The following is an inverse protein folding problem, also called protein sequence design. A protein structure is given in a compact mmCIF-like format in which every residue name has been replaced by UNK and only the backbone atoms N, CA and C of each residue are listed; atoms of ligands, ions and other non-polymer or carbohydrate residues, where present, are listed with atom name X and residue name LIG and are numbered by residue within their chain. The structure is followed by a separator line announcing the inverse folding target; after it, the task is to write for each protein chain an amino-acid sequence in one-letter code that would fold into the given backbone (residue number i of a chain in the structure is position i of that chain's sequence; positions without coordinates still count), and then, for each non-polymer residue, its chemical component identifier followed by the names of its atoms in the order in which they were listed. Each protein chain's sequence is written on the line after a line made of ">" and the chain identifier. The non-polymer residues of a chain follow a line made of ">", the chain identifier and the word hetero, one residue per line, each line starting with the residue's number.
data_IF_525611962737
#
_entry.id   IF_525611962737
#
_cell.length_a   1.000
_cell.length_b   1.000
_cell.length_c   1.000
_cell.angle_alpha   90.00
_cell.angle_beta   90.00
_cell.angle_gamma   90.00
#
_symmetry.space_group_name_H-M   'P 1'
#
loop_
_entity.id
_entity.type
_entity.pdbx_description
1 polymer ?
#
# COMPACT_ATOMS: atom_id res chain seq x y z
N UNK A 1 2.18 -42.79 -9.85
CA UNK A 1 2.02 -41.77 -9.43
C UNK A 1 3.23 -41.45 -8.69
N UNK A 2 4.01 -40.63 -9.51
CA UNK A 2 5.46 -40.32 -9.21
C UNK A 2 5.61 -39.13 -9.80
N UNK A 3 5.32 -37.83 -9.38
CA UNK A 3 5.34 -36.55 -9.64
C UNK A 3 5.39 -35.59 -8.86
N UNK A 4 4.94 -35.70 -7.09
CA UNK A 4 5.08 -34.84 -6.73
C UNK A 4 6.36 -35.03 -5.28
N UNK A 5 7.18 -35.63 -5.68
CA UNK A 5 7.87 -35.88 -4.14
C UNK A 5 9.25 -35.18 -4.85
N UNK A 6 9.51 -34.52 -6.18
CA UNK A 6 10.74 -33.56 -6.01
C UNK A 6 10.72 -32.13 -5.91
N UNK A 7 9.50 -31.69 -5.32
CA UNK A 7 8.70 -30.03 -5.10
C UNK A 7 9.09 -30.16 -3.80
N UNK A 8 9.58 -30.84 -2.89
CA UNK A 8 10.09 -30.61 -1.02
C UNK A 8 11.80 -31.45 -1.21
N UNK A 9 12.48 -30.84 -2.22
CA UNK A 9 14.02 -31.08 -2.02
C UNK A 9 14.66 -30.07 -0.74
N UNK A 10 14.09 -30.50 0.14
CA UNK A 10 15.54 -30.55 1.43
C UNK A 10 16.65 -30.15 0.87
N UNK A 11 17.52 -29.31 1.00
CA UNK A 11 19.08 -29.46 0.88
C UNK A 11 19.40 -29.94 2.40
N UNK A 12 20.67 -30.72 3.10
CA UNK A 12 21.25 -30.38 4.07
C UNK A 12 22.55 -29.35 4.08
N UNK A 13 22.64 -28.44 5.08
CA UNK A 13 23.89 -27.98 5.23
C UNK A 13 25.01 -28.37 4.90
N UNK A 14 25.57 -28.03 4.78
CA UNK A 14 27.15 -28.80 4.45
C UNK A 14 28.28 -27.35 5.41
N UNK A 15 29.10 -27.79 6.61
CA UNK A 15 29.49 -27.11 7.92
C UNK A 15 31.07 -27.87 7.58
N UNK A 16 32.31 -26.83 7.18
CA UNK A 16 33.48 -26.92 7.10
C UNK A 16 33.87 -26.68 9.10
N UNK A 17 35.12 -26.56 9.57
CA UNK A 17 34.85 -26.71 11.06
C UNK A 17 35.63 -25.22 11.53
N UNK A 18 36.32 -24.81 12.42
CA UNK A 18 36.78 -23.90 12.81
C UNK A 18 38.25 -24.36 13.00
N UNK A 19 39.07 -23.62 13.28
CA UNK A 19 40.63 -23.70 14.28
C UNK A 19 40.95 -22.71 15.02
N UNK A 20 41.26 -22.48 16.05
CA UNK A 20 41.74 -21.54 16.75
C UNK A 20 43.00 -21.16 17.16
N UNK A 21 43.37 -20.26 17.02
CA UNK A 21 44.92 -19.74 17.67
C UNK A 21 44.76 -18.37 18.19
N UNK A 22 44.74 -18.25 19.09
CA UNK A 22 45.82 -18.06 20.21
C UNK A 22 46.51 -17.13 20.10
N UNK A 23 47.12 -16.24 21.12
CA UNK A 23 48.13 -15.22 21.22
C UNK A 23 49.26 -14.85 20.88
N UNK A 24 49.68 -13.80 20.77
CA UNK A 24 50.92 -13.14 20.84
C UNK A 24 52.17 -13.73 21.85
N UNK A 25 53.30 -13.24 21.12
CA UNK A 25 53.52 -11.53 21.03
C UNK A 25 54.74 -11.35 19.79
N UNK A 26 55.73 -10.58 19.72
CA UNK A 26 56.24 -9.66 20.28
C UNK A 26 57.02 -8.01 19.56
N UNK A 27 57.11 -7.03 20.14
CA UNK A 27 58.35 -6.20 19.70
C UNK A 27 59.45 -6.74 19.19
N UNK A 28 60.18 -6.06 18.18
CA UNK A 28 61.16 -5.13 17.93
C UNK A 28 61.31 -3.91 16.86
N UNK A 29 62.19 -3.24 18.02
CA UNK A 29 62.33 -1.88 17.71
C UNK A 29 64.24 -1.43 17.68
N UNK A 30 65.15 -1.32 17.21
CA UNK A 30 65.40 0.14 17.15
C UNK A 30 65.78 0.79 15.70
N UNK A 31 65.42 2.03 15.84
CA UNK A 31 66.39 3.00 15.49
C UNK A 31 67.70 2.75 14.16
N UNK A 32 68.69 3.82 14.45
CA UNK A 32 68.68 5.23 14.80
C UNK A 32 68.66 6.28 13.42
N UNK A 33 68.54 7.47 13.50
CA UNK A 33 69.88 8.75 12.82
C UNK A 33 69.18 8.45 11.57
N UNK A 34 69.61 9.79 10.49
CA UNK A 34 69.34 10.95 11.16
C UNK A 34 69.32 12.59 9.83
N UNK A 35 68.75 13.54 10.30
CA UNK A 35 68.40 14.63 9.63
C UNK A 35 67.40 14.93 8.42
N UNK A 36 66.58 16.01 8.84
CA UNK A 36 66.33 17.07 7.52
C UNK A 36 66.98 18.42 8.25
N UNK A 37 66.97 19.50 7.38
CA UNK A 37 66.03 19.59 6.96
C UNK A 37 66.05 20.95 5.65
N UNK A 38 65.61 21.77 5.53
CA UNK A 38 65.19 22.98 4.66
C UNK A 38 65.05 23.14 2.94
N UNK A 39 63.66 24.12 3.34
CA UNK A 39 63.00 24.71 1.51
C UNK A 39 64.30 26.14 1.63
N UNK A 40 63.82 26.92 0.47
CA UNK A 40 62.74 27.54 -0.12
C UNK A 40 63.03 27.97 -1.84
N UNK A 41 62.36 27.61 -2.47
CA UNK A 41 61.42 28.46 -3.39
C UNK A 41 62.05 28.96 -4.50
N UNK A 42 61.61 29.05 -5.70
CA UNK A 42 61.48 30.12 -6.82
C UNK A 42 62.08 29.82 -8.09
N UNK A 43 61.62 29.83 -8.91
CA UNK A 43 61.66 29.91 -10.47
C UNK A 43 60.12 30.50 -11.71
N UNK A 44 60.49 31.46 -11.86
CA UNK A 44 60.06 32.07 -12.34
C UNK A 44 58.73 31.51 -13.44
N UNK A 45 57.62 32.82 -14.20
CA UNK A 45 56.64 32.20 -14.77
C UNK A 45 57.02 32.50 -16.58
N UNK A 46 55.70 31.44 -16.73
CA UNK A 46 55.09 31.31 -18.47
C UNK A 46 56.33 31.70 -19.84
N UNK A 47 55.60 31.23 -20.88
CA UNK A 47 54.29 30.37 -20.75
C UNK A 47 54.44 29.46 -22.82
N UNK A 48 53.78 28.68 -23.12
CA UNK A 48 53.12 28.00 -24.43
C UNK A 48 54.50 26.89 -24.37
N UNK A 49 54.16 25.82 -24.74
CA UNK A 49 52.89 25.91 -26.47
C UNK A 49 52.09 24.39 -26.41
N UNK A 50 51.17 24.25 -26.65
CA UNK A 50 50.51 22.71 -26.89
C UNK A 50 49.74 21.63 -25.76
N UNK A 51 48.49 21.63 -25.86
CA UNK A 51 47.92 20.88 -24.89
C UNK A 51 46.83 20.31 -26.05
N UNK A 52 46.34 19.25 -26.85
CA UNK A 52 45.57 18.91 -27.18
C UNK A 52 43.93 19.06 -26.40
N UNK A 53 43.03 19.40 -26.86
CA UNK A 53 41.60 19.31 -26.11
C UNK A 53 41.29 17.48 -25.79
N UNK A 54 41.64 17.48 -24.88
CA UNK A 54 40.99 15.95 -23.76
C UNK A 54 39.49 16.04 -24.13
N UNK A 55 39.16 14.83 -24.97
CA UNK A 55 37.88 14.60 -25.45
C UNK A 55 37.74 13.58 -24.05
N UNK A 56 36.19 14.52 -23.45
CA UNK A 56 35.92 13.47 -22.72
C UNK A 56 35.31 12.15 -22.80
N UNK A 57 35.94 10.87 -22.39
CA UNK A 57 35.31 9.68 -22.42
C UNK A 57 33.88 9.12 -22.10
N UNK A 58 32.86 9.00 -22.99
CA UNK A 58 31.32 8.75 -22.35
C UNK A 58 31.57 7.87 -21.38
N UNK A 59 31.17 8.48 -20.47
CA UNK A 59 30.90 7.57 -18.91
C UNK A 59 30.07 6.57 -19.43
N UNK A 60 30.32 5.11 -18.47
CA UNK A 60 29.55 4.08 -19.22
C UNK A 60 27.97 3.90 -18.27
N UNK A 61 27.43 3.87 -18.96
CA UNK A 61 25.99 3.98 -19.23
C UNK A 61 25.81 2.75 -18.07
N UNK A 62 24.91 3.11 -16.83
CA UNK A 62 24.92 1.43 -16.08
C UNK A 62 23.54 0.52 -16.46
N UNK A 63 24.36 -0.47 -16.96
CA UNK A 63 23.70 -1.41 -18.27
C UNK A 63 22.60 -1.79 -17.60
N UNK A 64 21.34 -1.36 -18.08
CA UNK A 64 19.88 -1.70 -17.63
C UNK A 64 19.59 -3.27 -17.51
N UNK A 65 19.73 -3.48 -16.12
CA UNK A 65 19.90 -4.86 -16.13
C UNK A 65 18.08 -5.14 -15.97
N UNK A 66 17.47 -6.16 -16.56
CA UNK A 66 16.10 -6.74 -16.10
C UNK A 66 15.20 -6.81 -15.63
N UNK A 67 15.15 -5.76 -15.20
CA UNK A 67 13.62 -5.39 -13.52
C UNK A 67 12.96 -6.75 -13.43
N UNK A 68 12.94 -6.80 -12.62
CA UNK A 68 11.59 -8.09 -12.69
C UNK A 68 10.51 -7.25 -11.62
N UNK A 69 9.34 -6.65 -12.83
CA UNK A 69 8.35 -5.73 -11.94
C UNK A 69 7.97 -6.77 -11.40
N UNK A 70 7.92 -6.35 -9.97
CA UNK A 70 6.67 -7.32 -9.14
C UNK A 70 5.62 -6.44 -8.46
N UNK A 71 5.06 -5.13 -8.91
CA UNK A 71 3.99 -4.66 -8.95
C UNK A 71 2.69 -5.64 -9.81
N UNK A 72 2.46 -6.50 -10.36
CA UNK A 72 1.25 -7.31 -10.83
C UNK A 72 1.01 -8.26 -10.17
N UNK A 73 1.89 -8.99 -9.75
CA UNK A 73 2.26 -10.20 -8.21
C UNK A 73 1.43 -9.57 -7.03
N UNK A 74 1.65 -8.50 -6.56
CA UNK A 74 0.60 -7.77 -5.24
C UNK A 74 -0.43 -7.36 -5.74
N UNK A 75 -0.91 -6.89 -6.90
CA UNK A 75 -1.85 -6.56 -7.65
C UNK A 75 -2.91 -8.11 -7.58
N UNK A 76 -1.91 -9.25 -8.02
CA UNK A 76 -2.89 -10.22 -8.06
C UNK A 76 -3.08 -10.83 -6.53
N UNK A 77 -2.21 -11.03 -5.75
CA UNK A 77 -2.57 -11.31 -4.70
C UNK A 77 -3.42 -10.27 -3.66
N UNK A 78 -3.71 -9.18 -3.70
CA UNK A 78 -4.56 -8.33 -3.51
C UNK A 78 -5.86 -8.51 -4.09
N UNK A 79 -6.02 -8.42 -5.72
CA UNK A 79 -7.45 -9.10 -6.05
C UNK A 79 -8.16 -10.55 -5.54
N UNK A 80 -6.70 -11.72 -5.40
CA UNK A 80 -7.67 -12.80 -5.21
C UNK A 80 -7.81 -12.74 -3.79
N UNK A 81 -7.19 -12.10 -2.56
CA UNK A 81 -7.24 -12.00 -1.30
C UNK A 81 -9.13 -11.23 -0.95
N UNK A 82 -9.43 -10.28 -1.94
CA UNK A 82 -10.52 -9.29 -1.94
C UNK A 82 -11.49 -10.37 -2.49
N UNK A 83 -11.30 -10.89 -3.26
CA UNK A 83 -12.24 -12.01 -3.89
C UNK A 83 -12.75 -12.84 -2.87
N UNK A 84 -11.52 -13.46 -2.64
CA UNK A 84 -12.00 -14.13 -1.29
C UNK A 84 -12.80 -13.44 0.06
N UNK A 85 -11.98 -12.41 0.15
CA UNK A 85 -12.75 -11.66 1.13
C UNK A 85 -14.68 -11.73 0.98
N UNK A 86 -14.40 -11.00 0.03
CA UNK A 86 -15.80 -11.06 -0.49
C UNK A 86 -16.95 -12.27 -0.56
N UNK A 87 -16.39 -13.29 -1.28
CA UNK A 87 -16.80 -14.40 -1.18
C UNK A 87 -17.45 -14.96 0.59
N UNK A 88 -16.51 -15.01 1.37
CA UNK A 88 -16.88 -14.93 2.81
C UNK A 88 -18.32 -14.14 3.44
N UNK A 89 -17.59 -13.03 3.30
CA UNK A 89 -18.54 -12.11 3.68
C UNK A 89 -19.66 -12.03 3.27
N UNK A 90 -19.86 -12.46 1.95
CA UNK A 90 -21.01 -12.54 0.82
C UNK A 90 -21.76 -14.14 1.38
N UNK A 91 -21.04 -15.05 2.18
CA UNK A 91 -21.76 -15.73 2.64
C UNK A 91 -21.96 -16.08 3.89
N UNK A 92 -21.20 -15.56 5.18
CA UNK A 92 -21.90 -14.89 6.02
C UNK A 92 -23.24 -14.37 5.97
N UNK A 93 -22.98 -13.35 5.13
CA UNK A 93 -24.04 -12.35 5.07
C UNK A 93 -25.26 -13.13 4.47
N UNK A 94 -25.12 -13.75 3.62
CA UNK A 94 -26.23 -14.55 3.27
C UNK A 94 -26.98 -15.36 3.70
N UNK A 95 -26.34 -15.95 4.49
CA UNK A 95 -26.88 -17.05 5.74
C UNK A 95 -27.45 -15.59 7.25
N UNK A 96 -27.10 -14.86 7.79
CA UNK A 96 -27.72 -13.93 8.70
C UNK A 96 -29.02 -13.18 7.85
N UNK A 97 -28.98 -13.03 6.89
CA UNK A 97 -30.12 -12.24 6.06
C UNK A 97 -31.46 -13.51 5.43
N UNK A 98 -31.00 -14.40 5.57
CA UNK A 98 -31.74 -15.70 5.62
C UNK A 98 -32.84 -15.77 6.88
N UNK A 99 -31.85 -15.99 7.93
CA UNK A 99 -32.22 -16.02 9.43
C UNK A 99 -32.93 -14.44 9.63
N UNK A 100 -33.18 -13.23 9.23
CA UNK A 100 -33.35 -12.60 9.60
C UNK A 100 -34.77 -12.14 9.16
N UNK A 101 -35.03 -13.41 7.86
CA UNK A 101 -36.19 -13.29 7.11
C UNK A 101 -37.43 -13.72 7.43
N UNK A 102 -38.50 -13.03 8.72
CA UNK A 102 -39.42 -13.78 9.19
C UNK A 102 -40.32 -14.68 8.16
N UNK A 103 -40.48 -15.54 8.73
CA UNK A 103 -41.90 -16.33 7.85
C UNK A 103 -42.71 -15.74 7.60
N UNK A 104 -43.71 -15.53 6.78
CA UNK A 104 -45.00 -14.40 6.91
C UNK A 104 -45.89 -14.68 7.92
N UNK A 105 -46.02 -15.48 8.68
CA UNK A 105 -47.02 -16.05 10.07
C UNK A 105 -46.29 -15.79 11.32
N UNK A 106 -44.86 -15.56 11.11
CA UNK A 106 -43.91 -15.66 12.51
C UNK A 106 -44.04 -14.19 13.24
N UNK A 107 -45.16 -13.30 12.55
CA UNK A 107 -44.79 -11.71 13.44
C UNK A 107 -45.70 -11.52 14.88
N UNK A 108 -45.21 -12.61 15.51
CA UNK A 108 -46.15 -12.54 16.93
C UNK A 108 -44.86 -11.75 17.61
N UNK A 109 -44.96 -10.87 18.48
CA UNK A 109 -44.52 -10.10 19.51
C UNK A 109 -42.96 -11.03 20.35
N UNK A 110 -43.55 -12.06 20.99
CA UNK A 110 -43.08 -13.06 21.35
C UNK A 110 -41.78 -13.59 21.02
N UNK A 111 -41.94 -14.26 19.78
CA UNK A 111 -40.82 -14.85 18.95
C UNK A 111 -40.05 -13.80 18.59
N UNK A 112 -39.72 -12.73 17.98
CA UNK A 112 -39.00 -11.75 17.82
C UNK A 112 -38.08 -11.04 19.18
N UNK A 113 -39.47 -11.20 20.24
CA UNK A 113 -37.98 -10.91 21.58
C UNK A 113 -37.24 -11.93 21.94
N UNK A 114 -37.91 -13.39 21.56
CA UNK A 114 -37.04 -14.64 21.55
C UNK A 114 -35.71 -14.72 21.00
N UNK A 115 -36.32 -14.14 19.47
CA UNK A 115 -34.95 -14.28 18.75
C UNK A 115 -33.93 -13.10 19.27
N UNK A 116 -34.25 -11.97 19.65
CA UNK A 116 -33.28 -10.70 19.97
C UNK A 116 -32.44 -11.06 21.38
N UNK A 117 -33.28 -12.01 22.06
CA UNK A 117 -32.41 -12.35 23.25
C UNK A 117 -31.48 -13.41 23.35
N UNK A 118 -31.48 -14.04 22.44
CA UNK A 118 -30.38 -15.09 21.71
C UNK A 118 -29.21 -14.38 21.24
N UNK A 119 -28.98 -13.31 21.34
CA UNK A 119 -28.07 -12.91 20.63
C UNK A 119 -27.13 -11.71 21.77
N UNK A 120 -25.85 -11.99 21.97
CA UNK A 120 -25.29 -11.19 23.18
C UNK A 120 -24.08 -10.12 22.10
N UNK A 121 -25.14 -8.99 22.51
CA UNK A 121 -24.75 -7.67 21.64
C UNK A 121 -23.32 -7.48 21.55
N UNK A 122 -22.49 -7.46 22.67
CA UNK A 122 -21.02 -7.26 22.57
C UNK A 122 -20.44 -8.08 21.63
N UNK A 123 -20.94 -9.49 21.52
CA UNK A 123 -20.26 -10.48 20.73
C UNK A 123 -20.54 -10.26 19.34
N UNK A 124 -21.72 -9.65 18.89
CA UNK A 124 -22.32 -9.49 17.69
C UNK A 124 -21.36 -8.69 17.42
N UNK A 125 -21.06 -7.49 17.83
CA UNK A 125 -20.65 -6.36 17.41
C UNK A 125 -18.81 -6.89 17.09
N UNK A 126 -18.24 -7.96 18.21
CA UNK A 126 -16.89 -8.12 17.60
C UNK A 126 -17.19 -8.96 16.41
N UNK A 127 -17.89 -9.99 16.09
CA UNK A 127 -17.81 -10.55 14.69
C UNK A 127 -18.27 -9.18 13.91
N UNK A 128 -19.07 -8.68 13.73
CA UNK A 128 -19.29 -7.02 12.96
C UNK A 128 -18.23 -6.58 12.28
N UNK A 129 -17.39 -6.53 13.77
CA UNK A 129 -15.92 -6.27 13.53
C UNK A 129 -14.57 -6.68 12.51
N UNK A 130 -14.75 -7.53 13.22
CA UNK A 130 -13.92 -8.40 12.49
C UNK A 130 -13.78 -8.79 10.94
N UNK A 131 -15.58 -8.66 10.17
CA UNK A 131 -15.93 -9.37 9.07
C UNK A 131 -15.86 -7.36 8.67
N UNK A 132 -16.09 -6.60 9.14
CA UNK A 132 -15.05 -5.02 8.81
C UNK A 132 -14.21 -5.03 8.61
N UNK A 133 -12.79 -5.53 8.99
CA UNK A 133 -11.22 -4.76 9.35
C UNK A 133 -11.12 -5.69 8.34
N UNK A 134 -11.59 -7.09 7.88
CA UNK A 134 -10.99 -8.67 6.64
C UNK A 134 -11.50 -7.48 5.23
N UNK A 135 -12.39 -6.95 5.15
CA UNK A 135 -13.17 -6.27 4.09
C UNK A 135 -12.27 -4.80 3.61
N UNK A 136 -12.55 -3.90 4.84
CA UNK A 136 -11.34 -2.85 4.86
C UNK A 136 -9.69 -3.15 4.49
N UNK A 137 -9.40 -4.36 5.24
CA UNK A 137 -8.10 -4.78 5.18
C UNK A 137 -7.67 -5.28 3.52
N UNK A 138 -8.93 -5.86 3.20
CA UNK A 138 -8.57 -6.31 1.66
C UNK A 138 -8.18 -5.34 0.45
N UNK A 139 -9.78 -4.62 0.92
CA UNK A 139 -9.91 -3.12 -0.19
C UNK A 139 -8.55 -2.36 -0.12
N UNK A 140 -7.66 -2.12 0.93
CA UNK A 140 -6.62 -1.58 1.16
C UNK A 140 -5.73 -1.91 0.92
N UNK A 141 -5.19 -3.61 0.62
CA UNK A 141 -4.37 -4.31 -0.03
C UNK A 141 -4.58 -4.30 -1.39
N UNK A 142 -5.84 -4.28 -1.91
CA UNK A 142 -6.13 -4.05 -3.35
C UNK A 142 -5.81 -2.40 -4.16
N UNK A 143 -6.03 -1.52 -3.32
CA UNK A 143 -5.93 -0.51 -3.33
C UNK A 143 -3.91 0.36 -3.36
N UNK A 144 -3.67 -0.58 -2.76
CA UNK A 144 -2.44 -0.23 -2.64
C UNK A 144 -1.48 -1.35 -4.06
N UNK A 145 -1.97 -2.72 -4.06
CA UNK A 145 -1.51 -3.23 -5.20
C UNK A 145 -1.67 -2.47 -6.42
N UNK A 146 -3.35 -2.22 -6.51
CA UNK A 146 -3.28 -0.91 -7.97
C UNK A 146 -2.63 0.42 -7.78
N UNK A 147 -2.09 0.72 -7.18
CA UNK A 147 -1.66 1.90 -6.92
C UNK A 147 -0.09 1.50 -7.43
N UNK A 148 0.31 0.77 -6.78
CA UNK A 148 1.95 0.38 -7.56
C UNK A 148 1.97 -0.60 -9.08
N UNK A 149 0.83 -1.07 -9.20
CA UNK A 149 0.56 -1.34 -10.57
C UNK A 149 0.17 0.04 -12.13
N UNK A 150 -0.45 0.57 -11.92
CA UNK A 150 -0.90 1.83 -12.29
C UNK A 150 -0.03 2.95 -12.92
N UNK A 151 1.31 2.75 -11.22
CA UNK A 151 2.54 3.93 -11.02
C UNK A 151 3.58 3.44 -11.73
N UNK A 152 3.54 1.88 -12.19
CA UNK A 152 4.61 1.08 -12.51
C UNK A 152 5.81 1.12 -11.23
N UNK A 153 5.48 1.03 -10.11
CA UNK A 153 6.28 0.86 -8.88
C UNK A 153 6.71 -0.36 -8.85
N UNK A 154 7.76 -0.41 -9.69
CA UNK A 154 9.16 -1.68 -9.62
C UNK A 154 10.36 -1.36 -8.38
N UNK A 155 10.55 0.03 -8.03
CA UNK A 155 11.73 0.01 -6.72
C UNK A 155 11.20 1.42 -5.61
N UNK A 156 12.10 1.32 -4.93
CA UNK A 156 11.92 2.85 -4.08
C UNK A 156 12.14 3.76 -5.10
N UNK A 157 13.52 3.51 -5.67
CA UNK A 157 13.84 4.98 -6.34
C UNK A 157 12.63 5.47 -7.28
N UNK A 158 11.73 4.52 -7.98
CA UNK A 158 10.99 4.59 -8.97
C UNK A 158 9.48 5.50 -7.91
N UNK A 159 9.49 4.95 -6.77
CA UNK A 159 9.01 5.48 -6.28
C UNK A 159 9.02 7.27 -5.56
N UNK A 160 10.41 7.51 -5.28
CA UNK A 160 11.10 8.40 -4.77
C UNK A 160 11.18 9.51 -5.83
N UNK A 161 11.49 9.29 -7.56
CA UNK A 161 11.32 9.62 -8.84
C UNK A 161 9.70 10.05 -8.76
N UNK A 162 8.57 9.72 -8.94
CA UNK A 162 7.13 9.74 -8.94
C UNK A 162 7.11 10.54 -7.87
N UNK A 163 7.13 10.13 -6.66
CA UNK A 163 7.17 11.79 -5.24
C UNK A 163 7.79 12.89 -6.06
N UNK A 164 8.81 12.93 -6.29
CA UNK A 164 9.95 14.10 -6.97
C UNK A 164 8.63 15.02 -7.92
N UNK A 165 8.85 14.12 -9.03
CA UNK A 165 8.00 14.77 -10.11
C UNK A 165 6.40 15.07 -10.00
N UNK A 166 5.81 14.57 -8.73
CA UNK A 166 4.08 14.98 -8.63
C UNK A 166 4.72 16.17 -7.71
N UNK A 167 5.60 16.61 -6.98
CA UNK A 167 5.86 17.60 -6.46
C UNK A 167 6.13 18.87 -6.93
N UNK A 168 6.15 18.84 -8.25
CA UNK A 168 6.81 19.60 -9.30
C UNK A 168 7.90 20.04 -9.30
N UNK A 169 8.86 19.40 -8.62
CA UNK A 169 10.39 19.76 -8.81
C UNK A 169 11.01 19.02 -9.95
N UNK A 170 10.72 18.55 -10.40
CA UNK A 170 11.19 17.98 -11.91
C UNK A 170 10.66 18.68 -13.10
N UNK A 171 9.79 20.29 -12.42
CA UNK A 171 9.55 21.04 -13.60
C UNK A 171 8.11 20.33 -14.54
N UNK A 172 7.74 19.08 -14.47
CA UNK A 172 6.35 18.53 -15.51
C UNK A 172 5.68 18.17 -14.96
N UNK A 173 5.26 18.28 -13.33
CA UNK A 173 4.64 17.95 -12.85
C UNK A 173 2.86 18.83 -13.04
N UNK A 174 1.63 18.20 -13.33
CA UNK A 174 0.61 19.25 -13.00
C UNK A 174 0.67 20.56 -12.10
N UNK A 175 0.53 21.52 -12.63
CA UNK A 175 0.37 22.80 -11.09
C UNK A 175 -0.59 22.76 -10.18
N UNK A 176 0.26 22.80 -9.04
CA UNK A 176 -0.41 22.57 -7.53
C UNK A 176 -2.04 23.10 -7.93
N UNK A 177 -2.14 24.42 -8.60
CA UNK A 177 -3.49 24.83 -8.57
C UNK A 177 -4.83 23.93 -9.48
N UNK A 178 -4.19 22.91 -10.66
CA UNK A 178 -4.99 22.14 -11.24
C UNK A 178 -5.04 20.65 -10.21
N UNK A 179 -4.55 20.73 -9.09
CA UNK A 179 -4.45 19.25 -8.42
C UNK A 179 -6.18 19.98 -7.76
N UNK A 180 -5.88 21.15 -7.58
CA UNK A 180 -6.66 22.19 -6.15
C UNK A 180 -7.98 21.90 -7.03
N UNK A 181 -8.53 22.40 -8.30
CA UNK A 181 -9.51 22.76 -9.35
C UNK A 181 -10.10 21.43 -9.49
N UNK A 182 -9.59 20.77 -9.52
CA UNK A 182 -10.34 19.00 -9.46
C UNK A 182 -10.33 18.56 -8.17
N UNK A 183 -10.17 18.95 -7.49
CA UNK A 183 -10.67 18.59 -5.59
C UNK A 183 -11.60 19.34 -5.26
N UNK A 184 -11.55 20.65 -5.71
CA UNK A 184 -12.98 21.68 -6.06
C UNK A 184 -13.92 21.19 -6.67
N UNK A 185 -14.00 20.78 -7.79
CA UNK A 185 -15.37 20.18 -8.67
C UNK A 185 -15.32 18.93 -7.66
N UNK A 186 -14.73 18.11 -7.46
CA UNK A 186 -15.14 16.97 -6.72
C UNK A 186 -15.78 16.89 -5.98
N UNK A 187 -15.24 17.96 -4.62
CA UNK A 187 -16.00 18.09 -3.25
C UNK A 187 -17.38 18.70 -3.72
N UNK A 188 -17.36 19.73 -4.59
CA UNK A 188 -18.59 20.09 -4.90
C UNK A 188 -19.74 19.44 -5.78
N UNK A 189 -18.95 17.91 -6.18
CA UNK A 189 -19.82 17.00 -6.73
C UNK A 189 -20.33 15.88 -5.68
N UNK A 190 -19.50 16.04 -4.69
CA UNK A 190 -19.94 14.61 -3.30
C UNK A 190 -20.98 15.77 -2.42
N UNK A 191 -20.81 17.19 -2.54
CA UNK A 191 -21.89 17.81 -1.63
C UNK A 191 -23.71 18.13 -2.04
N UNK A 192 -23.29 18.21 -2.59
CA UNK A 192 -24.25 18.41 -4.39
C UNK A 192 -25.08 17.31 -4.05
N UNK A 193 -24.41 16.60 -4.65
CA UNK A 193 -25.17 14.69 -4.24
C UNK A 193 -25.67 14.39 -2.88
N UNK A 194 -25.20 14.89 -2.14
CA UNK A 194 -25.69 14.62 -0.37
C UNK A 194 -26.59 15.51 -0.19
N UNK A 195 -26.81 16.58 -0.70
CA UNK A 195 -27.80 17.58 -0.45
C UNK A 195 -29.26 16.96 -1.16
N UNK A 196 -28.59 16.38 -2.45
CA UNK A 196 -29.90 16.34 -3.27
C UNK A 196 -30.31 14.90 -2.73
N UNK A 197 -29.56 14.43 -2.12
CA UNK A 197 -30.55 12.55 -1.50
C UNK A 197 -31.29 13.33 -0.03
N UNK A 198 -30.62 13.79 0.71
CA UNK A 198 -30.98 14.62 2.31
C UNK A 198 -32.75 14.90 1.93
N UNK A 199 -32.90 16.13 1.12
CA UNK A 199 -33.74 16.87 -0.04
C UNK A 199 -35.23 15.98 -0.04
N UNK A 200 -34.38 14.84 -0.98
CA UNK A 200 -35.36 13.27 -1.26
C UNK A 200 -35.79 13.02 -0.49
N UNK A 201 -35.29 11.81 0.41
CA UNK A 201 -35.89 12.01 2.11
C UNK A 201 -36.79 12.50 2.56
N UNK A 202 -36.08 13.75 2.76
CA UNK A 202 -37.31 14.70 3.64
C UNK A 202 -38.59 15.12 2.84
N UNK A 203 -38.76 14.87 1.65
CA UNK A 203 -39.79 14.44 0.65
C UNK A 203 -40.35 13.32 0.42
N UNK A 204 -39.93 12.31 0.66
CA UNK A 204 -40.16 10.93 0.93
C UNK A 204 -41.15 10.61 2.20
N UNK A 205 -40.38 10.96 3.33
CA UNK A 205 -40.55 10.87 4.80
C UNK A 205 -42.04 11.89 4.80
N UNK A 206 -42.07 13.07 4.39
CA UNK A 206 -43.13 13.99 4.41
C UNK A 206 -44.82 13.41 3.53
N UNK A 207 -44.45 12.64 2.61
CA UNK A 207 -45.14 12.23 1.95
C UNK A 207 -45.85 10.93 2.30
N UNK A 208 -45.14 10.03 2.85
CA UNK A 208 -45.32 9.53 3.86
C UNK A 208 -45.85 9.63 5.07
N UNK A 209 -45.40 10.71 5.80
CA UNK A 209 -46.74 10.86 6.79
C UNK A 209 -48.03 11.33 6.60
N UNK A 210 -48.30 12.46 5.87
CA UNK A 210 -49.02 12.71 4.87
C UNK A 210 -50.36 11.41 4.81
N UNK A 211 -49.68 10.26 3.62
CA UNK A 211 -50.60 9.51 3.68
C UNK A 211 -50.42 8.48 4.84
N UNK A 212 -50.08 8.15 5.96
CA UNK A 212 -50.66 8.10 7.19
C UNK A 212 -51.72 8.82 7.96
N UNK A 213 -51.48 10.09 8.02
CA UNK A 213 -52.40 11.00 8.72
C UNK A 213 -53.77 10.94 7.88
N UNK A 214 -53.98 10.51 6.64
CA UNK A 214 -55.06 10.61 5.77
C UNK A 214 -55.51 9.20 5.92
N UNK A 215 -54.75 8.24 6.31
CA UNK A 215 -55.47 7.01 6.59
C UNK A 215 -55.81 7.05 7.92
N UNK A 216 -54.62 7.58 9.08
CA UNK A 216 -55.90 7.34 10.11
C UNK A 216 -57.17 8.18 10.27
N UNK A 217 -57.27 9.57 9.52
CA UNK A 217 -58.50 9.66 9.40
C UNK A 217 -59.90 9.18 8.75
N UNK A 218 -59.61 8.21 8.46
CA UNK A 218 -60.43 7.47 7.73
C UNK A 218 -61.19 5.93 8.53
N UNK A 219 -60.70 6.05 9.91
CA UNK A 219 -60.86 5.12 11.15
C UNK A 219 -61.95 5.39 11.89
#
# INVERSE_FOLDING_TARGET
>A
MEFLNYLFGRRPPSSPPQSDQLARPEKRVPQDTTAQPEEPISQKFTPTTSTAPVQPSPAPQPQSQPRQNKAPVVLMAGLAFTALSLLIARRSFARRRRAANPSFYTNSPAHSQVQGAQVSAPLEAFEALNIATINVLSLAMLSTGGALWYFDIASMEDARRKLRGGLGVDGSGRSEGEAEEDFEEWLASVLSRKEAKERRQEYEEEKEQRRVNERGRQR
#
